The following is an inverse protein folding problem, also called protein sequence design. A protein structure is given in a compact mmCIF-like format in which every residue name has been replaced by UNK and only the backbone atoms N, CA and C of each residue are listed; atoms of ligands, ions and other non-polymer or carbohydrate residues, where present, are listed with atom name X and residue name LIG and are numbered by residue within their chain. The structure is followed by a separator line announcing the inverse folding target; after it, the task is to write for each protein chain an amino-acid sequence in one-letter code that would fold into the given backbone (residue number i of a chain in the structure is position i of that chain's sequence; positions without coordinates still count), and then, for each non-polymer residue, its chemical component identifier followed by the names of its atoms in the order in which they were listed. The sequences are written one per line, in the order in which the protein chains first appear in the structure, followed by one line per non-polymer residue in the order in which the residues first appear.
data_IF_837497196384
#
_entry.id   IF_837497196384
#
_cell.length_a   1.000
_cell.length_b   1.000
_cell.length_c   1.000
_cell.angle_alpha   90.00
_cell.angle_beta   90.00
_cell.angle_gamma   90.00
#
_symmetry.space_group_name_H-M   'P 1'
#
loop_
_entity.id
_entity.type
_entity.pdbx_description
1 polymer ?
#
# COMPACT_ATOMS: atom_id res chain seq x y z
N UNK A 1 11.02 -27.73 -29.23
CA UNK A 1 11.41 -28.78 -28.65
C UNK A 1 10.70 -29.11 -27.19
N UNK A 2 9.65 -29.54 -27.51
CA UNK A 2 8.38 -29.80 -26.20
C UNK A 2 8.91 -31.43 -25.40
N UNK A 3 9.75 -31.14 -24.42
CA UNK A 3 10.14 -31.76 -23.71
C UNK A 3 9.01 -31.96 -22.54
N UNK A 4 7.95 -33.08 -22.65
CA UNK A 4 7.40 -33.32 -21.39
C UNK A 4 8.14 -34.06 -20.41
N UNK A 5 8.06 -33.71 -19.15
CA UNK A 5 9.37 -34.41 -18.24
C UNK A 5 7.95 -34.83 -16.91
N UNK A 6 7.77 -35.99 -16.86
CA UNK A 6 6.89 -36.42 -15.74
C UNK A 6 7.65 -36.86 -14.27
N UNK A 7 6.85 -36.03 -13.21
CA UNK A 7 7.61 -35.88 -11.98
C UNK A 7 6.74 -36.04 -11.22
N UNK A 8 6.49 -36.91 -10.17
CA UNK A 8 5.40 -37.04 -9.23
C UNK A 8 6.10 -36.28 -8.10
N UNK A 9 5.05 -35.61 -7.81
CA UNK A 9 5.30 -34.23 -6.61
C UNK A 9 4.00 -34.63 -5.51
N UNK A 10 4.51 -34.62 -4.12
CA UNK A 10 3.40 -34.44 -2.89
C UNK A 10 3.32 -33.13 -2.95
N UNK A 11 2.24 -33.16 -2.56
CA UNK A 11 1.33 -31.16 -2.22
C UNK A 11 1.72 -30.80 -0.78
N UNK A 12 2.30 -30.12 -0.35
CA UNK A 12 2.54 -29.35 0.97
C UNK A 12 1.67 -28.81 1.16
N UNK A 13 0.60 -28.67 2.49
CA UNK A 13 -0.27 -27.92 3.12
C UNK A 13 0.29 -26.20 2.96
N UNK A 14 -0.27 -25.61 2.45
CA UNK A 14 -0.58 -24.02 2.49
C UNK A 14 -0.42 -23.67 3.87
N UNK A 15 0.36 -22.85 4.68
CA UNK A 15 -0.15 -22.50 6.30
C UNK A 15 -1.61 -21.59 6.41
N UNK A 16 -2.88 -22.09 6.78
CA UNK A 16 -3.47 -21.81 6.52
C UNK A 16 -5.02 -21.86 5.73
N UNK A 17 -4.71 -22.75 4.77
CA UNK A 17 -5.60 -22.92 3.42
C UNK A 17 -5.26 -24.80 3.44
N UNK A 18 -6.14 -25.39 3.93
CA UNK A 18 -6.67 -26.77 3.24
C UNK A 18 -6.41 -27.32 1.54
N UNK A 19 -5.34 -26.59 1.01
CA UNK A 19 -5.09 -27.03 -0.26
C UNK A 19 -3.71 -26.91 -0.26
N UNK A 20 -3.44 -28.11 -1.29
CA UNK A 20 -2.10 -28.60 -1.11
C UNK A 20 -0.71 -27.95 -2.30
N UNK A 21 0.05 -27.08 -2.14
CA UNK A 21 0.68 -26.24 -3.03
C UNK A 21 1.87 -27.34 -4.09
N UNK A 22 1.83 -27.46 -5.39
CA UNK A 22 2.67 -28.43 -5.92
C UNK A 22 4.32 -27.45 -5.86
N UNK A 23 4.17 -26.62 -5.47
CA UNK A 23 5.35 -25.40 -5.30
C UNK A 23 5.57 -25.06 -6.99
N UNK A 24 5.17 -25.23 -7.76
CA UNK A 24 5.65 -25.00 -9.30
C UNK A 24 5.10 -23.06 -9.36
N UNK A 25 5.87 -22.01 -9.79
CA UNK A 25 5.90 -20.99 -9.74
C UNK A 25 6.57 -20.32 -11.24
N UNK A 26 6.29 -20.16 -11.76
CA UNK A 26 6.63 -19.22 -12.67
C UNK A 26 8.20 -18.37 -12.01
N UNK A 27 9.02 -18.98 -12.70
CA UNK A 27 10.38 -18.24 -13.19
C UNK A 27 10.57 -16.92 -13.07
N UNK A 28 10.33 -15.89 -12.33
CA UNK A 28 10.25 -14.69 -12.51
C UNK A 28 12.19 -14.07 -13.02
N UNK A 29 12.25 -14.26 -14.64
CA UNK A 29 13.89 -13.85 -15.44
C UNK A 29 13.30 -12.59 -15.27
N UNK A 30 14.58 -11.70 -14.98
CA UNK A 30 15.03 -10.45 -14.92
C UNK A 30 15.05 -10.27 -16.67
N UNK A 31 14.23 -9.73 -17.49
CA UNK A 31 14.34 -9.24 -18.21
C UNK A 31 15.79 -7.48 -18.71
N UNK A 32 16.55 -7.45 -18.90
CA UNK A 32 16.74 -6.11 -19.33
C UNK A 32 16.03 -5.61 -20.25
N UNK A 33 15.81 -4.36 -20.09
CA UNK A 33 15.03 -3.17 -20.65
C UNK A 33 15.97 -2.06 -20.87
N UNK A 34 15.97 -1.78 -22.24
CA UNK A 34 16.97 0.11 -22.16
C UNK A 34 16.14 0.91 -21.50
N UNK A 35 16.89 2.30 -21.46
CA UNK A 35 16.09 3.47 -20.68
C UNK A 35 14.45 3.50 -20.96
N UNK A 36 14.68 3.91 -22.56
CA UNK A 36 13.24 4.40 -23.33
C UNK A 36 12.59 3.40 -22.63
N UNK A 37 12.58 1.91 -23.13
CA UNK A 37 11.32 0.94 -22.32
C UNK A 37 11.19 0.77 -20.84
N UNK A 38 11.78 0.80 -20.74
CA UNK A 38 12.16 0.96 -18.51
C UNK A 38 10.90 2.14 -18.64
N UNK A 39 11.19 3.53 -19.03
CA UNK A 39 10.30 4.63 -18.80
C UNK A 39 8.62 4.14 -19.16
N UNK A 40 8.93 3.49 -20.70
CA UNK A 40 6.88 2.90 -20.77
C UNK A 40 6.79 2.27 -19.89
N UNK A 41 7.28 1.00 -19.83
CA UNK A 41 6.86 0.01 -18.73
C UNK A 41 6.27 0.77 -17.77
N UNK A 42 7.57 1.78 -17.04
CA UNK A 42 6.97 2.03 -15.77
C UNK A 42 5.92 3.07 -15.70
N UNK A 43 5.50 4.28 -17.02
CA UNK A 43 3.99 4.90 -17.16
C UNK A 43 3.39 3.60 -16.64
N UNK A 44 3.34 2.75 -17.50
CA UNK A 44 2.08 1.69 -17.56
C UNK A 44 2.19 0.95 -16.20
N UNK A 45 3.22 0.47 -15.34
CA UNK A 45 2.92 0.06 -13.84
C UNK A 45 2.30 1.25 -12.97
N UNK A 46 2.82 2.56 -12.92
CA UNK A 46 1.63 3.67 -12.81
C UNK A 46 0.23 3.19 -12.92
N UNK A 47 -0.03 3.35 -13.85
CA UNK A 47 -1.46 3.12 -14.21
C UNK A 47 -1.89 2.14 -13.71
N UNK A 48 -1.75 0.63 -13.80
CA UNK A 48 -2.07 -0.70 -12.97
C UNK A 48 -1.97 -0.33 -11.71
N UNK A 49 -0.93 -0.10 -10.72
CA UNK A 49 -1.12 0.32 -9.59
C UNK A 49 -2.11 1.18 -9.06
N UNK A 50 -2.31 2.44 -10.08
CA UNK A 50 -3.50 3.46 -9.65
C UNK A 50 -4.85 2.87 -9.58
N UNK A 51 -4.88 2.10 -10.96
CA UNK A 51 -6.68 1.18 -11.27
C UNK A 51 -6.67 0.01 -10.15
N UNK A 52 -5.60 -0.52 -9.82
CA UNK A 52 -5.74 -1.75 -9.00
C UNK A 52 -5.93 -0.88 -7.44
N UNK A 53 -5.21 -0.13 -7.25
CA UNK A 53 -5.52 1.09 -6.12
C UNK A 53 -7.49 1.77 -6.02
N UNK A 54 -7.82 2.20 -6.56
CA UNK A 54 -9.04 2.70 -7.06
C UNK A 54 -9.90 1.44 -6.78
N UNK A 55 -9.65 0.36 -7.68
CA UNK A 55 -10.69 -0.73 -7.27
C UNK A 55 -10.69 -1.46 -5.73
N UNK A 56 -9.77 -1.41 -5.35
CA UNK A 56 -9.69 -2.30 -4.13
C UNK A 56 -10.58 -1.00 -3.17
N UNK A 57 -10.43 -0.14 -3.02
CA UNK A 57 -10.94 0.76 -2.50
C UNK A 57 -11.81 1.07 -3.02
N UNK A 58 -12.79 1.41 -3.76
CA UNK A 58 -14.24 1.64 -4.32
C UNK A 58 -14.76 0.02 -3.75
N UNK A 59 -14.61 -1.29 -4.22
CA UNK A 59 -14.67 -2.65 -4.09
C UNK A 59 -14.95 -2.61 -2.04
N UNK A 60 -13.53 -2.04 -1.64
CA UNK A 60 -14.40 -2.28 0.37
C UNK A 60 -15.56 -1.25 0.33
N UNK A 61 -15.64 -0.06 -0.20
CA UNK A 61 -16.82 1.26 0.43
C UNK A 61 -17.69 0.15 -0.02
N UNK A 62 -18.06 -0.03 -0.87
CA UNK A 62 -18.96 -1.05 -1.53
C UNK A 62 -19.74 -2.11 -0.92
N UNK A 63 -19.22 -3.08 -0.68
CA UNK A 63 -19.00 -4.13 0.20
C UNK A 63 -19.05 -3.58 1.96
N UNK A 64 -18.98 -2.33 2.53
CA UNK A 64 -18.88 -2.36 4.08
C UNK A 64 -18.03 -3.18 4.50
N UNK A 65 -17.08 -3.53 4.33
CA UNK A 65 -15.71 -4.06 5.12
C UNK A 65 -15.22 -3.19 6.01
N UNK A 66 -15.02 -3.90 7.18
CA UNK A 66 -14.16 -3.17 8.48
C UNK A 66 -12.46 -2.51 7.44
N UNK A 67 -12.69 -1.44 7.80
CA UNK A 67 -11.36 -1.00 7.42
C UNK A 67 -10.67 -1.51 8.35
N UNK A 68 -9.39 -2.24 7.69
CA UNK A 68 -7.71 -3.02 8.28
C UNK A 68 -7.13 -1.89 8.45
N UNK A 69 -6.38 -2.21 9.77
CA UNK A 69 -5.60 -1.13 10.44
C UNK A 69 -4.92 -0.64 9.47
N UNK A 70 -5.10 1.46 9.72
CA UNK A 70 -4.05 1.71 8.86
C UNK A 70 -2.94 2.29 9.14
N UNK A 71 -1.89 1.48 8.81
CA UNK A 71 -0.73 2.13 8.77
C UNK A 71 0.14 3.51 9.10
N UNK A 72 0.34 4.08 10.10
CA UNK A 72 1.08 4.81 10.20
C UNK A 72 1.98 5.03 9.87
N UNK A 73 3.17 6.29 9.95
CA UNK A 73 4.21 6.77 9.17
C UNK A 73 5.42 5.97 9.80
N UNK A 74 5.30 5.38 11.59
CA UNK A 74 5.88 4.38 12.07
C UNK A 74 6.27 3.13 11.21
N UNK A 75 5.01 2.35 10.93
CA UNK A 75 4.63 1.32 9.95
C UNK A 75 5.21 1.40 8.62
N UNK A 76 5.10 2.43 7.93
CA UNK A 76 6.00 2.84 6.78
C UNK A 76 7.15 2.93 7.15
N UNK A 77 7.87 3.84 7.78
CA UNK A 77 9.35 3.54 8.09
C UNK A 77 10.18 2.42 8.08
N UNK A 78 9.29 1.52 9.09
CA UNK A 78 9.56 -0.20 8.75
C UNK A 78 9.83 -0.35 8.03
N UNK A 79 8.18 -0.70 6.86
CA UNK A 79 8.49 -1.18 5.39
C UNK A 79 9.84 -0.32 5.12
N UNK A 80 10.27 0.99 5.02
CA UNK A 80 10.67 1.26 4.29
C UNK A 80 12.92 0.69 4.49
N UNK A 81 12.48 0.38 6.14
CA UNK A 81 13.95 -0.23 6.53
C UNK A 81 14.28 -1.44 6.58
N UNK A 82 13.26 -2.46 6.06
CA UNK A 82 12.65 -3.64 5.85
C UNK A 82 13.52 -4.17 3.84
N UNK A 83 12.63 -2.93 3.37
CA UNK A 83 12.95 -3.20 1.82
C UNK A 83 13.86 -2.43 1.42
N UNK A 84 14.63 -1.47 2.11
CA UNK A 84 16.36 -0.97 2.01
C UNK A 84 17.17 -2.45 2.00
N UNK A 85 17.30 -3.04 3.25
CA UNK A 85 17.57 -4.13 3.82
C UNK A 85 17.23 -5.57 2.95
N UNK A 86 16.23 -5.61 2.31
CA UNK A 86 16.46 -6.41 1.12
C UNK A 86 17.37 -6.03 -0.24
N UNK A 87 17.24 -5.13 -0.28
CA UNK A 87 18.08 -4.64 -1.44
C UNK A 87 17.52 -3.41 -2.75
N UNK A 88 18.00 -2.84 -3.59
CA UNK A 88 18.07 -1.77 -4.80
C UNK A 88 16.66 -2.26 -5.10
N UNK A 89 16.25 -3.30 -6.07
CA UNK A 89 15.07 -3.61 -6.07
C UNK A 89 13.90 -3.28 -5.73
N UNK A 90 13.66 -4.16 -4.07
CA UNK A 90 12.87 -3.86 -3.50
C UNK A 90 12.43 -2.27 -2.50
N UNK A 91 13.61 -1.62 -2.85
CA UNK A 91 13.53 -0.37 -1.85
C UNK A 91 12.89 0.65 -3.74
N UNK A 92 13.21 0.43 -4.42
CA UNK A 92 12.83 1.43 -5.89
C UNK A 92 11.19 0.62 -5.91
N UNK A 93 10.98 -0.51 -5.86
CA UNK A 93 9.56 -0.88 -5.42
C UNK A 93 8.81 -0.11 -4.87
N UNK A 94 9.35 -0.12 -3.41
CA UNK A 94 8.81 0.35 -2.68
C UNK A 94 8.42 1.98 -2.94
N UNK A 95 9.36 2.90 -3.10
CA UNK A 95 9.04 3.90 -3.48
C UNK A 95 8.35 4.41 -4.12
N UNK A 96 8.30 3.72 -5.34
CA UNK A 96 7.47 3.48 -6.96
C UNK A 96 5.84 3.30 -6.74
N UNK A 97 5.54 2.57 -5.49
CA UNK A 97 4.56 2.55 -4.72
C UNK A 97 4.26 3.42 -4.46
N UNK A 98 4.86 4.00 -3.04
CA UNK A 98 4.69 5.10 -2.47
C UNK A 98 4.44 5.89 -3.02
N UNK A 99 5.04 6.76 -3.99
CA UNK A 99 5.16 7.60 -4.93
C UNK A 99 3.75 7.73 -5.55
N UNK A 100 3.59 6.80 -6.19
CA UNK A 100 1.67 6.64 -6.73
C UNK A 100 0.66 6.86 -5.15
N UNK A 101 1.03 6.22 -4.27
CA UNK A 101 0.11 6.66 -2.91
C UNK A 101 -0.02 7.57 -2.58
N UNK A 102 1.11 8.68 -2.41
CA UNK A 102 1.28 10.32 -1.83
C UNK A 102 0.51 10.98 -3.24
N UNK A 103 0.74 10.65 -4.38
CA UNK A 103 0.07 10.88 -5.41
C UNK A 103 -1.82 11.36 -5.57
N UNK A 104 -2.29 10.00 -5.45
CA UNK A 104 -3.18 9.84 -5.29
C UNK A 104 -4.25 10.16 -3.98
N UNK A 105 -3.28 10.27 -2.68
CA UNK A 105 -4.03 11.19 -1.18
C UNK A 105 -4.21 12.77 -1.56
N UNK A 106 -3.45 12.70 -2.87
CA UNK A 106 -3.04 14.60 -2.76
C UNK A 106 -4.30 15.23 -3.57
N UNK A 107 -4.84 13.94 -4.81
CA UNK A 107 -6.28 13.96 -5.56
C UNK A 107 -7.52 13.81 -4.52
N UNK A 108 -7.37 13.49 -3.23
CA UNK A 108 -8.27 13.15 -2.52
C UNK A 108 -9.26 14.85 -2.32
N UNK A 109 -10.07 14.70 -2.28
CA UNK A 109 -11.00 16.15 -1.42
C UNK A 109 -11.05 17.04 -0.27
N UNK A 110 -9.83 16.81 0.32
CA UNK A 110 -9.11 16.93 1.43
C UNK A 110 -9.24 18.58 1.61
N UNK A 111 -9.18 19.09 2.33
CA UNK A 111 -8.68 20.85 2.32
C UNK A 111 -7.03 20.46 2.73
N UNK A 112 -6.45 21.83 2.48
CA UNK A 112 -4.77 21.67 2.37
C UNK A 112 -4.19 21.04 1.10
N UNK A 113 -4.94 19.52 0.72
CA UNK A 113 -4.39 19.19 -0.83
C UNK A 113 -4.62 19.49 -2.22
N UNK A 114 -4.24 19.37 -3.13
CA UNK A 114 -4.70 19.72 -4.50
C UNK A 114 -6.02 19.51 -4.56
N UNK A 115 -6.23 18.26 -4.27
CA UNK A 115 -7.53 17.79 -4.52
C UNK A 115 -8.72 18.78 -3.93
N UNK A 116 -8.24 19.07 -2.64
CA UNK A 116 -9.46 20.59 -1.98
C UNK A 116 -9.50 21.31 -2.33
N UNK A 117 -8.11 21.82 -3.82
CA UNK A 117 -8.12 23.19 -4.33
C UNK A 117 -9.52 23.25 -5.48
N UNK A 118 -9.08 21.35 -6.24
CA UNK A 118 -9.73 21.45 -7.28
C UNK A 118 -10.92 21.51 -6.53
N UNK A 119 -11.56 21.23 -5.95
CA UNK A 119 -13.02 21.18 -5.12
C UNK A 119 -13.55 22.67 -5.11
N UNK A 120 -12.67 23.72 -4.03
CA UNK A 120 -12.88 25.08 -4.21
C UNK A 120 -13.19 25.85 -5.57
N UNK A 121 -12.78 25.28 -6.81
CA UNK A 121 -12.27 25.88 -7.93
C UNK A 121 -14.05 25.15 -8.51
N UNK A 122 -14.28 23.87 -8.43
CA UNK A 122 -15.04 23.72 -8.71
C UNK A 122 -16.79 24.27 -8.20
N UNK A 123 -16.33 24.71 -6.86
CA UNK A 123 -17.69 25.24 -6.12
C UNK A 123 -17.56 27.24 -6.47
N UNK A 124 -16.35 27.67 -6.92
CA UNK A 124 -17.03 29.06 -7.41
C UNK A 124 -17.10 28.90 -9.01
N UNK A 125 -16.82 27.92 -9.89
CA UNK A 125 -17.59 28.04 -10.83
C UNK A 125 -18.74 27.62 -11.05
N UNK A 126 -19.70 26.61 -9.66
CA UNK A 126 -20.91 26.43 -9.99
C UNK A 126 -21.72 27.54 -8.86
N UNK A 127 -20.88 28.66 -8.32
CA UNK A 127 -21.47 29.75 -7.52
C UNK A 127 -21.27 30.35 -8.51
N UNK A 128 -20.37 30.37 -9.34
CA UNK A 128 -19.95 31.68 -10.07
C UNK A 128 -19.55 33.04 -9.36
N UNK A 129 -19.33 32.96 -8.07
CA UNK A 129 -18.50 33.33 -7.13
C UNK A 129 -17.38 33.31 -6.80
N UNK A 130 -16.16 34.02 -6.30
CA UNK A 130 -14.73 33.93 -5.52
C UNK A 130 -15.32 33.39 -4.11
N UNK A 131 -14.98 32.31 -3.78
CA UNK A 131 -14.78 32.16 -2.48
C UNK A 131 -14.16 33.11 -1.35
N UNK A 132 -14.78 33.16 -0.46
CA UNK A 132 -13.83 34.23 0.63
C UNK A 132 -12.39 33.57 0.85
N UNK A 133 -11.51 34.51 0.77
CA UNK A 133 -9.83 34.30 1.23
C UNK A 133 -10.37 33.30 2.90
N UNK A 134 -11.43 34.11 3.96
CA UNK A 134 -11.47 33.75 5.20
C UNK A 134 -12.14 32.11 5.24
N UNK A 135 -12.75 32.13 4.19
CA UNK A 135 -13.52 30.49 4.02
C UNK A 135 -12.67 29.46 3.48
N UNK A 136 -11.72 30.21 2.66
CA UNK A 136 -10.62 28.68 2.06
C UNK A 136 -9.29 28.90 3.55
N UNK A 137 -8.73 29.61 3.70
CA UNK A 137 -7.94 29.14 4.99
C UNK A 137 -8.80 28.87 6.39
N UNK A 138 -9.89 28.73 7.18
CA UNK A 138 -10.15 28.24 7.68
C UNK A 138 -10.74 26.94 7.06
N UNK A 139 -11.02 26.38 6.05
CA UNK A 139 -11.18 25.10 5.84
C UNK A 139 -9.54 24.08 5.74
N UNK A 140 -8.68 25.18 5.10
CA UNK A 140 -7.25 24.53 5.42
C UNK A 140 -7.15 24.09 6.47
N UNK A 141 -7.32 25.03 7.42
CA UNK A 141 -6.90 24.77 8.96
C UNK A 141 -7.98 23.56 9.22
N UNK A 142 -8.78 23.90 8.99
CA UNK A 142 -9.66 21.84 9.24
C UNK A 142 -9.36 20.77 8.78
N UNK A 143 -9.06 20.86 7.39
CA UNK A 143 -8.46 20.09 6.74
C UNK A 143 -6.84 19.28 7.14
N UNK A 144 -6.00 20.52 7.63
CA UNK A 144 -4.67 20.11 8.29
C UNK A 144 -5.14 19.92 10.03
N UNK A 145 -5.77 19.96 10.59
CA UNK A 145 -6.00 19.16 11.78
C UNK A 145 -6.80 18.12 11.64
N UNK A 146 -7.43 17.92 10.84
CA UNK A 146 -8.34 16.47 10.60
C UNK A 146 -6.62 15.36 10.28
N UNK A 147 -5.95 15.69 9.03
CA UNK A 147 -4.60 15.11 8.58
C UNK A 147 -3.89 14.61 10.14
N UNK A 148 -3.35 15.98 10.93
CA UNK A 148 -2.66 15.96 12.04
C UNK A 148 -3.06 14.69 12.63
N UNK A 149 -4.61 14.72 12.98
CA UNK A 149 -4.93 13.85 14.40
C UNK A 149 -5.32 12.38 13.67
N UNK A 150 -5.29 12.02 12.15
CA UNK A 150 -5.35 11.06 11.71
C UNK A 150 -3.68 10.61 12.41
N UNK A 151 -2.85 11.29 11.71
CA UNK A 151 -1.18 10.85 11.51
C UNK A 151 -0.69 10.33 12.88
N UNK A 152 -1.62 10.98 13.91
CA UNK A 152 -1.37 10.24 15.31
C UNK A 152 -1.79 9.85 15.62
N UNK A 153 -3.07 9.48 15.21
CA UNK A 153 -3.83 8.02 15.75
C UNK A 153 -3.59 7.01 15.15
N UNK A 154 -3.21 7.30 13.89
CA UNK A 154 -2.06 5.65 13.09
C UNK A 154 -0.59 5.63 13.63
N UNK A 155 -0.10 6.84 14.37
CA UNK A 155 1.26 6.47 14.84
C UNK A 155 1.54 5.96 16.21
N UNK A 156 0.19 5.90 16.96
CA UNK A 156 -0.64 5.38 18.21
C UNK A 156 -0.88 4.09 17.83
N UNK A 157 -1.36 3.65 16.95
CA UNK A 157 -1.90 2.59 16.04
C UNK A 157 -0.42 1.50 16.40
N UNK A 158 0.26 2.39 15.70
CA UNK A 158 1.74 1.38 15.16
C UNK A 158 2.54 0.96 16.19
N UNK A 159 2.48 1.98 16.95
CA UNK A 159 3.33 1.53 18.90
C UNK A 159 2.77 0.45 19.36
N UNK A 160 1.22 0.98 19.29
CA UNK A 160 0.45 -0.76 20.07
C UNK A 160 0.80 -1.80 19.29
N UNK A 161 1.05 -2.15 18.02
CA UNK A 161 1.10 -3.11 17.33
C UNK A 161 2.33 -3.57 17.25
N UNK A 162 3.32 -2.90 17.31
CA UNK A 162 5.20 -3.60 17.25
C UNK A 162 5.19 -4.03 19.22
N UNK A 163 4.62 -3.07 20.46
CA UNK A 163 4.39 -3.19 21.24
C UNK A 163 3.88 -4.62 21.31
N UNK A 164 3.00 -5.32 21.05
CA UNK A 164 2.00 -6.61 21.47
C UNK A 164 2.88 -7.66 20.53
N UNK A 165 3.79 -7.30 19.71
CA UNK A 165 4.48 -8.52 19.23
C UNK A 165 5.42 -9.35 19.42
N UNK A 166 4.79 -9.36 20.94
CA UNK A 166 6.08 -10.73 22.01
C UNK A 166 5.13 -11.07 22.67
N UNK A 167 4.79 -12.54 22.57
CA UNK A 167 5.41 -13.59 22.48
C UNK A 167 5.53 -14.82 22.00
N UNK A 168 7.14 -14.84 21.87
CA UNK A 168 7.61 -16.20 21.05
C UNK A 168 6.34 -17.17 21.77
N UNK A 169 6.30 -17.87 20.88
CA UNK A 169 5.73 -19.38 21.35
C UNK A 169 6.90 -20.36 21.33
N UNK A 170 6.91 -20.70 22.62
CA UNK A 170 7.73 -21.75 23.55
C UNK A 170 7.25 -23.46 22.08
N UNK A 171 8.65 -23.19 21.43
CA UNK A 171 8.97 -24.46 20.64
C UNK A 171 8.81 -25.83 21.41
N UNK A 172 7.10 -26.07 21.64
CA UNK A 172 7.77 -27.59 22.45
C UNK A 172 8.90 -28.08 22.28
N UNK A 173 9.47 -28.24 23.34
CA UNK A 173 10.64 -29.25 23.73
C UNK A 173 10.35 -30.65 23.41
N UNK A 174 11.11 -31.03 22.31
CA UNK A 174 11.24 -32.29 21.30
C UNK A 174 11.81 -33.00 22.67
N UNK A 175 10.97 -33.44 23.79
CA UNK A 175 11.71 -34.70 24.49
C UNK A 175 11.88 -35.93 23.96
N UNK A 176 13.64 -35.40 24.45
CA UNK A 176 14.39 -36.22 24.32
C UNK A 176 13.73 -37.62 25.26
N UNK A 177 13.26 -38.69 24.28
CA UNK A 177 12.89 -40.31 24.16
C UNK A 177 13.74 -41.01 23.05
N UNK A 178 14.86 -41.46 24.05
CA UNK A 178 15.74 -42.63 23.54
C UNK A 178 16.01 -42.93 22.27
#
# INVERSE_FOLDING_TARGET
DDKTIDIAVTPVPDTGREIGIIGIFPAMTLQKVGVFEGMRLGIGMVGVITTKTIEYIVGRIVRFEKPKEVSGPIGIFKFISDAAQAGFRELFSLLGLLSVAIGLFNLFPIPMLDGGHVVFYLIEGIIRRPLSQRTMIIANYVGMIILLTILLYASYNDILRISKKSPVPEEPSVTSTE
#
